data_IF_669015247592
#
_entry.id   IF_669015247592
#
_cell.length_a   1.000
_cell.length_b   1.000
_cell.length_c   1.000
_cell.angle_alpha   90.00
_cell.angle_beta   90.00
_cell.angle_gamma   90.00
#
_symmetry.space_group_name_H-M   'P 1'
#
loop_
_entity.id
_entity.type
_entity.pdbx_description
1 polymer ?
#
# COMPACT_ATOMS: atom_id res chain seq x y z
N UNK A 1 33.50 8.93 -6.62
CA UNK A 1 32.63 8.83 -6.58
C UNK A 1 32.04 8.87 -6.49
N UNK A 2 32.28 8.82 -6.32
CA UNK A 2 31.17 8.81 -6.20
C UNK A 2 30.96 8.69 -5.72
N UNK A 3 31.39 8.33 -5.42
CA UNK A 3 30.15 8.43 -4.44
C UNK A 3 30.09 8.22 -3.95
N UNK A 4 30.17 8.32 -2.84
CA UNK A 4 29.87 7.60 -2.50
C UNK A 4 29.09 7.97 -2.06
N UNK A 5 28.72 7.53 -1.14
CA UNK A 5 28.09 6.73 -0.63
C UNK A 5 27.20 6.79 -0.01
N UNK A 6 27.32 7.20 0.54
CA UNK A 6 26.98 7.17 1.05
C UNK A 6 26.22 6.99 1.48
N UNK A 7 26.28 6.91 2.66
CA UNK A 7 25.07 6.35 3.11
C UNK A 7 24.90 5.55 3.26
N UNK A 8 24.93 5.54 3.56
CA UNK A 8 23.63 5.20 3.76
C UNK A 8 23.85 4.65 3.40
N UNK A 9 23.99 4.05 3.33
CA UNK A 9 23.43 3.52 2.68
C UNK A 9 24.17 3.21 2.01
N UNK A 10 25.25 3.32 1.50
CA UNK A 10 25.23 2.98 1.06
C UNK A 10 25.87 2.91 -0.23
N UNK A 11 26.66 2.74 0.09
CA UNK A 11 27.16 2.52 -1.09
C UNK A 11 27.63 2.44 -1.88
N UNK A 12 28.57 2.25 -2.60
CA UNK A 12 28.46 1.71 -3.30
C UNK A 12 29.04 1.87 -4.14
N UNK A 13 29.91 2.09 -4.23
CA UNK A 13 30.16 2.06 -5.05
C UNK A 13 30.56 1.41 -5.83
N UNK A 14 30.79 1.60 -5.56
CA UNK A 14 30.75 1.19 -5.98
C UNK A 14 30.41 0.89 -6.56
N UNK A 15 30.22 1.45 -6.08
CA UNK A 15 29.57 1.45 -6.55
C UNK A 15 28.45 1.29 -6.94
N UNK A 16 29.44 1.66 -6.65
CA UNK A 16 28.57 2.11 -7.11
C UNK A 16 28.52 2.18 -6.79
N UNK A 17 27.98 2.01 -5.98
CA UNK A 17 27.81 1.36 -6.25
C UNK A 17 27.14 2.05 -5.21
N UNK A 18 27.38 1.86 -4.34
CA UNK A 18 26.17 1.87 -4.19
C UNK A 18 25.61 2.16 -3.67
N UNK A 19 25.50 2.06 -3.52
CA UNK A 19 24.72 2.23 -2.96
C UNK A 19 23.64 2.00 -3.79
N UNK A 20 23.75 2.60 -3.34
CA UNK A 20 23.16 1.69 -3.76
C UNK A 20 22.56 0.61 -3.90
N UNK A 21 22.55 0.11 -3.52
CA UNK A 21 22.13 -0.80 -3.46
C UNK A 21 21.52 -0.80 -2.53
N UNK A 22 20.94 -0.27 -1.85
CA UNK A 22 19.65 -0.88 -0.76
C UNK A 22 18.72 -0.55 -1.03
N UNK A 23 18.54 -0.74 -1.64
CA UNK A 23 17.04 -0.63 -2.21
C UNK A 23 16.89 -0.73 -2.70
N UNK A 24 16.51 -1.64 -2.56
CA UNK A 24 15.82 -2.31 -3.12
C UNK A 24 15.83 -2.73 -4.42
N UNK A 25 15.79 -3.14 -4.41
CA UNK A 25 15.55 -3.77 -5.76
C UNK A 25 14.68 -4.42 -6.02
N UNK A 26 14.44 -4.72 -6.43
CA UNK A 26 13.80 -5.73 -6.71
C UNK A 26 13.26 -5.50 -7.30
N UNK A 27 13.32 -6.18 -7.94
CA UNK A 27 12.76 -6.23 -8.17
C UNK A 27 11.88 -7.05 -8.25
N UNK A 28 12.47 -7.52 -8.54
CA UNK A 28 12.43 -7.88 -8.32
C UNK A 28 12.31 -7.57 -7.83
N UNK A 29 12.51 -6.39 -8.06
CA UNK A 29 13.19 -6.06 -7.39
C UNK A 29 13.44 -6.57 -6.35
N UNK A 30 13.92 -6.58 -6.40
CA UNK A 30 14.16 -7.67 -5.58
C UNK A 30 14.72 -7.21 -4.63
N UNK A 31 14.86 -8.13 -3.46
CA UNK A 31 15.59 -8.18 -2.03
C UNK A 31 17.06 -8.52 -2.25
N UNK A 32 17.76 -7.58 -1.75
CA UNK A 32 19.25 -7.80 -1.90
C UNK A 32 19.54 -9.23 -1.28
N UNK A 33 20.78 -10.08 -1.92
CA UNK A 33 21.06 -10.92 -1.66
C UNK A 33 22.55 -10.95 -1.43
N UNK A 34 23.23 -11.96 -0.13
CA UNK A 34 24.13 -12.34 0.32
C UNK A 34 25.31 -12.85 -0.49
N UNK A 35 26.88 -12.44 -0.93
CA UNK A 35 27.08 -13.37 -1.57
C UNK A 35 28.00 -14.32 -0.77
N UNK A 36 28.03 -15.54 -1.53
CA UNK A 36 29.20 -16.89 -0.83
C UNK A 36 30.30 -16.85 -1.23
N UNK A 37 31.34 -17.15 -0.46
CA UNK A 37 32.96 -17.78 -0.88
C UNK A 37 33.14 -18.98 -0.67
N UNK A 38 32.84 -18.87 0.85
CA UNK A 38 33.79 -20.22 1.66
C UNK A 38 32.22 -20.94 2.01
N UNK A 39 32.67 -22.20 2.68
CA UNK A 39 31.77 -23.17 3.37
C UNK A 39 30.50 -23.25 2.51
N UNK A 40 30.76 -23.49 1.20
CA UNK A 40 29.47 -23.42 0.03
C UNK A 40 27.97 -23.70 0.92
N UNK A 41 28.29 -24.65 0.82
CA UNK A 41 26.62 -25.80 0.77
C UNK A 41 26.14 -24.86 2.40
N UNK A 42 26.55 -25.10 3.57
CA UNK A 42 26.29 -24.28 4.65
C UNK A 42 25.64 -23.12 4.52
N UNK A 43 26.66 -22.07 3.66
CA UNK A 43 26.33 -20.72 3.36
C UNK A 43 25.55 -20.27 2.30
N UNK A 44 25.64 -21.35 1.47
CA UNK A 44 24.16 -21.59 0.34
C UNK A 44 22.31 -21.83 0.96
N UNK A 45 22.95 -22.39 1.83
CA UNK A 45 21.24 -22.75 3.07
C UNK A 45 21.03 -21.52 3.94
N UNK A 46 21.96 -20.87 4.33
CA UNK A 46 21.85 -19.94 5.37
C UNK A 46 21.20 -18.55 4.33
N UNK A 47 22.32 -18.53 3.61
CA UNK A 47 21.56 -17.13 2.36
C UNK A 47 20.17 -17.51 1.54
N UNK A 48 20.12 -19.01 1.72
CA UNK A 48 18.67 -19.40 1.31
C UNK A 48 17.41 -19.14 1.83
N UNK A 49 17.89 -19.32 3.03
CA UNK A 49 16.90 -18.58 3.73
C UNK A 49 16.43 -17.18 4.03
N UNK A 50 17.56 -16.80 4.19
CA UNK A 50 17.51 -14.81 4.79
C UNK A 50 16.91 -14.78 3.54
N UNK A 51 17.37 -14.86 2.02
CA UNK A 51 16.72 -13.88 1.04
C UNK A 51 14.99 -14.44 0.44
N UNK A 52 14.61 -16.03 1.69
CA UNK A 52 13.55 -15.90 1.45
C UNK A 52 12.94 -15.32 2.24
N UNK A 53 13.29 -15.18 3.44
CA UNK A 53 12.60 -14.44 4.51
C UNK A 53 12.37 -12.52 4.03
N UNK A 54 13.50 -11.84 3.57
CA UNK A 54 13.50 -10.94 3.39
C UNK A 54 12.18 -11.10 1.81
N UNK A 55 12.24 -11.68 1.29
CA UNK A 55 11.25 -11.84 0.30
C UNK A 55 9.59 -12.01 0.74
N UNK A 56 9.71 -12.48 1.54
CA UNK A 56 8.32 -12.61 2.27
C UNK A 56 8.12 -11.18 2.90
N UNK A 57 8.76 -10.86 3.48
CA UNK A 57 9.02 -9.09 4.51
C UNK A 57 8.40 -8.45 2.99
N UNK A 58 9.24 -8.34 1.88
CA UNK A 58 8.94 -7.24 0.90
C UNK A 58 7.59 -7.43 0.50
N UNK A 59 6.91 -8.35 0.84
CA UNK A 59 5.58 -8.74 -0.11
C UNK A 59 4.80 -8.31 0.81
N UNK A 60 4.71 -8.49 2.12
CA UNK A 60 3.94 -8.07 3.16
C UNK A 60 4.12 -6.59 3.22
N UNK A 61 5.20 -6.11 3.14
CA UNK A 61 5.07 -4.22 3.23
C UNK A 61 4.21 -4.07 1.81
N UNK A 62 4.98 -4.44 0.66
CA UNK A 62 3.72 -4.01 -0.45
C UNK A 62 3.06 -4.08 -0.51
N UNK A 63 2.08 -5.38 0.08
CA UNK A 63 0.73 -5.82 0.17
C UNK A 63 0.42 -4.31 1.33
N UNK A 64 0.87 -3.88 2.15
CA UNK A 64 0.15 -3.11 3.37
C UNK A 64 0.14 -1.55 2.92
N UNK A 65 1.32 -1.52 1.86
CA UNK A 65 1.27 -0.33 1.28
C UNK A 65 0.21 -0.50 0.25
N UNK A 66 0.00 -1.01 -0.85
CA UNK A 66 -1.10 -1.09 -1.43
C UNK A 66 -2.51 -0.92 -0.85
N UNK A 67 -3.02 -1.51 0.09
CA UNK A 67 -3.79 -1.52 0.83
C UNK A 67 -4.34 -0.03 1.87
N UNK A 68 -2.90 0.53 1.82
CA UNK A 68 -2.58 1.67 2.67
C UNK A 68 -3.30 2.80 1.39
N UNK A 69 -3.08 2.90 0.08
CA UNK A 69 -3.27 3.42 -1.10
C UNK A 69 -4.85 3.47 -1.00
N UNK A 70 -5.21 2.51 -1.13
CA UNK A 70 -7.13 1.56 -1.46
C UNK A 70 -7.86 2.81 -0.24
N UNK A 71 -7.55 2.41 0.75
CA UNK A 71 -8.26 3.90 1.99
C UNK A 71 -7.92 5.16 1.57
N UNK A 72 -7.06 5.38 1.10
CA UNK A 72 -6.45 6.90 1.10
C UNK A 72 -7.43 7.12 -0.05
N UNK A 73 -7.81 6.55 -1.21
CA UNK A 73 -7.88 7.04 -2.45
C UNK A 73 -9.61 6.68 -1.80
N UNK A 74 -10.52 5.55 -1.14
CA UNK A 74 -11.50 5.58 -0.95
C UNK A 74 -12.16 7.26 -0.16
N UNK A 75 -11.11 7.24 0.75
CA UNK A 75 -11.04 8.45 1.74
C UNK A 75 -11.63 9.94 0.76
N UNK A 76 -10.34 9.93 -0.11
CA UNK A 76 -10.43 11.48 -0.92
C UNK A 76 -11.63 11.27 -1.99
N UNK A 77 -12.18 9.86 -2.84
CA UNK A 77 -13.07 10.26 -3.18
C UNK A 77 -14.30 10.85 -2.78
N UNK A 78 -14.61 10.22 -1.33
CA UNK A 78 -15.66 10.35 -0.59
C UNK A 78 -15.83 11.92 -0.01
N UNK A 79 -15.01 12.59 0.13
CA UNK A 79 -14.72 14.15 1.06
C UNK A 79 -14.94 14.45 -0.18
N UNK A 80 -14.64 14.43 -1.13
CA UNK A 80 -15.03 15.39 -2.69
C UNK A 80 -16.12 14.86 -3.23
N UNK A 81 -17.08 14.09 -2.53
CA UNK A 81 -18.63 13.38 -3.26
C UNK A 81 -19.35 14.73 -2.74
N UNK A 82 -20.34 14.51 -2.90
CA UNK A 82 -21.35 15.09 -3.16
C UNK A 82 -22.54 14.43 -1.63
N UNK A 83 -22.69 15.35 -0.71
CA UNK A 83 -23.44 15.48 0.04
C UNK A 83 -23.70 16.79 1.61
N UNK A 84 -25.18 16.59 1.80
CA UNK A 84 -25.75 17.76 2.35
C UNK A 84 -26.02 17.48 3.91
N UNK A 85 -25.33 16.43 4.38
CA UNK A 85 -25.72 15.80 5.76
C UNK A 85 -24.20 15.96 6.67
N UNK A 86 -24.78 16.21 7.78
CA UNK A 86 -23.15 16.03 8.79
C UNK A 86 -23.05 14.68 8.74
N UNK A 87 -21.86 13.41 8.69
CA UNK A 87 -21.94 12.08 8.71
C UNK A 87 -22.08 12.04 10.34
N UNK A 88 -22.90 11.30 10.61
CA UNK A 88 -22.36 10.54 12.52
C UNK A 88 -20.95 9.26 12.60
N UNK A 89 -20.68 9.64 13.32
CA UNK A 89 -19.48 8.20 13.80
C UNK A 89 -20.26 7.31 13.99
N UNK A 90 -19.91 6.20 13.31
CA UNK A 90 -20.52 4.62 13.63
C UNK A 90 -21.73 4.18 12.81
N UNK A 91 -21.83 5.29 11.86
CA UNK A 91 -23.51 4.81 10.93
C UNK A 91 -22.39 4.51 9.39
N UNK A 92 -23.71 3.96 9.10
CA UNK A 92 -23.02 3.28 7.52
C UNK A 92 -23.83 4.00 6.50
N UNK A 93 -23.15 4.49 5.65
CA UNK A 93 -23.47 5.59 4.89
C UNK A 93 -23.32 4.57 3.57
N UNK A 94 -23.88 5.06 1.91
CA UNK A 94 -23.85 4.49 0.90
C UNK A 94 -23.40 5.14 -0.35
N UNK A 95 -22.10 4.82 -0.85
CA UNK A 95 -21.42 6.12 -1.55
C UNK A 95 -21.81 5.18 -3.06
N UNK A 96 -22.76 6.16 -4.24
CA UNK A 96 -23.06 6.12 -5.28
C UNK A 96 -22.44 7.15 -6.50
N UNK A 97 -22.45 6.36 -7.42
CA UNK A 97 -22.71 7.19 -8.35
C UNK A 97 -23.75 7.64 -8.96
N UNK A 98 -23.87 8.43 -9.96
CA UNK A 98 -25.19 9.25 -10.55
C UNK A 98 -24.98 9.16 -12.36
N UNK A 99 -26.06 9.45 -13.12
CA UNK A 99 -25.69 9.38 -14.80
C UNK A 99 -24.63 10.32 -15.07
N UNK A 100 -23.88 11.27 -14.20
CA UNK A 100 -23.47 12.31 -14.71
C UNK A 100 -21.81 11.89 -14.49
N UNK A 101 -21.83 10.96 -13.48
CA UNK A 101 -20.95 10.04 -12.97
C UNK A 101 -19.90 11.00 -12.44
N UNK A 102 -21.27 11.34 -11.43
CA UNK A 102 -20.79 12.23 -9.93
C UNK A 102 -20.90 11.37 -8.90
N UNK A 103 -20.55 11.26 -8.07
CA UNK A 103 -20.65 10.05 -6.02
C UNK A 103 -21.13 11.23 -5.45
N UNK A 104 -22.29 10.36 -4.69
CA UNK A 104 -22.62 10.83 -3.61
C UNK A 104 -23.14 10.18 -2.90
N UNK A 105 -22.67 10.44 -1.61
CA UNK A 105 -23.05 9.54 -0.09
C UNK A 105 -24.62 9.86 -0.11
N UNK A 106 -25.05 8.76 0.77
CA UNK A 106 -26.55 8.52 0.94
C UNK A 106 -27.06 7.89 2.00
N UNK A 107 -27.29 8.17 2.68
CA UNK A 107 -28.33 7.24 3.75
C UNK A 107 -28.98 5.66 3.33
N UNK A 108 -29.65 6.25 1.98
CA UNK A 108 -30.52 5.22 0.84
C UNK A 108 -29.46 3.55 1.29
N UNK A 109 -30.26 2.70 1.82
CA UNK A 109 -29.68 1.29 0.98
C UNK A 109 -30.23 1.02 -0.33
N UNK A 110 -29.02 0.60 -0.45
CA UNK A 110 -29.33 -0.10 -2.15
C UNK A 110 -30.11 -0.86 -2.48
N UNK A 111 -30.91 -1.63 -1.72
CA UNK A 111 -32.27 -2.76 -1.84
C UNK A 111 -33.42 -1.60 -2.17
N UNK A 112 -32.99 0.04 -1.88
CA UNK A 112 -34.29 0.83 -1.79
C UNK A 112 -34.42 1.53 -2.71
N UNK A 113 -33.65 1.48 -3.68
CA UNK A 113 -33.32 2.31 -5.06
C UNK A 113 -32.54 1.71 -6.15
N UNK A 114 -32.14 2.39 -7.21
CA UNK A 114 -31.97 2.02 -8.29
C UNK A 114 -30.70 3.26 -9.03
N UNK A 115 -30.01 3.03 -8.40
CA UNK A 115 -29.14 3.46 -8.26
C UNK A 115 -27.65 2.64 -8.33
N UNK A 116 -26.60 3.40 -9.12
CA UNK A 116 -25.47 2.48 -8.74
C UNK A 116 -24.78 2.61 -7.88
N UNK A 117 -24.15 1.55 -7.32
CA UNK A 117 -23.71 1.75 -5.57
C UNK A 117 -22.46 1.34 -5.88
N UNK A 118 -21.74 1.86 -5.59
CA UNK A 118 -19.75 1.32 -5.46
C UNK A 118 -19.68 1.02 -3.95
N UNK A 119 -20.30 1.30 -2.80
CA UNK A 119 -20.08 0.34 -1.32
C UNK A 119 -20.26 1.04 -0.34
N UNK A 120 -20.58 0.27 0.90
CA UNK A 120 -20.83 0.92 2.19
C UNK A 120 -20.02 1.26 2.95
N UNK A 121 -19.85 2.29 3.70
CA UNK A 121 -19.05 2.92 4.52
C UNK A 121 -19.29 3.51 5.95
N UNK A 122 -17.95 3.29 6.97
CA UNK A 122 -18.29 4.02 8.13
C UNK A 122 -17.88 5.18 8.71
N UNK A 123 -17.88 6.11 8.77
CA UNK A 123 -16.84 6.41 9.29
C UNK A 123 -16.46 6.55 10.99
N UNK A 124 -15.16 6.64 11.17
CA UNK A 124 -14.43 6.35 12.71
C UNK A 124 -14.44 7.68 13.29
N UNK A 125 -13.88 7.79 14.25
CA UNK A 125 -14.06 8.99 15.44
C UNK A 125 -12.54 10.14 14.84
N UNK A 126 -11.86 9.42 13.73
CA UNK A 126 -10.32 10.07 13.23
C UNK A 126 -10.94 10.43 11.95
N UNK A 127 -12.05 10.48 11.76
CA UNK A 127 -12.35 10.95 10.16
C UNK A 127 -12.46 10.40 8.99
N UNK A 128 -11.80 9.35 9.41
CA UNK A 128 -11.70 8.21 8.24
C UNK A 128 -12.62 7.45 8.20
N UNK A 129 -12.92 7.34 6.38
CA UNK A 129 -13.79 6.44 5.82
C UNK A 129 -13.75 5.19 5.46
N UNK A 130 -13.71 4.03 6.37
CA UNK A 130 -13.98 2.81 6.55
C UNK A 130 -14.59 1.93 5.47
N UNK A 131 -14.41 1.38 4.14
CA UNK A 131 -15.16 0.24 3.81
C UNK A 131 -15.68 -0.86 4.12
N UNK A 132 -16.26 -1.18 4.36
CA UNK A 132 -17.44 -2.50 5.09
C UNK A 132 -17.93 -3.57 3.91
N UNK A 133 -18.23 -2.88 2.91
CA UNK A 133 -18.43 -3.76 1.69
C UNK A 133 -17.98 -3.19 0.02
#
# INVERSE_FOLDING_TARGET
MKKNKPDNIVFDTESDRYNASLLPYASSVGAPSIKIEDNKSWKERGVSKVNKKMGLKFQELKNEYNKLLDEFKWNELIYNSKFSFEPVVGEAYYLYINSSEEYFLSLIHPDSWNKDFIGEFILNSEGQWIKSI
#
